data_IF_652007711215
#
_entry.id   IF_652007711215
#
_cell.length_a   1.000
_cell.length_b   1.000
_cell.length_c   1.000
_cell.angle_alpha   90.00
_cell.angle_beta   90.00
_cell.angle_gamma   90.00
#
_symmetry.space_group_name_H-M   'P 1'
#
loop_
_entity.id
_entity.type
_entity.pdbx_description
1 polymer ?
#
# COMPACT_ATOMS: atom_id res chain seq x y z
N UNK A 1 -7.41 17.31 9.78
CA UNK A 1 -6.49 17.02 10.48
C UNK A 1 -5.71 15.57 10.61
N UNK A 2 -6.73 14.72 10.80
CA UNK A 2 -6.25 13.43 10.92
C UNK A 2 -6.46 12.79 9.13
N UNK A 3 -7.50 13.00 8.39
CA UNK A 3 -6.88 12.67 7.00
C UNK A 3 -5.89 13.18 6.39
N UNK A 4 -5.56 14.29 6.34
CA UNK A 4 -4.43 14.94 6.04
C UNK A 4 -3.13 14.43 6.27
N UNK A 5 -2.92 13.84 7.24
CA UNK A 5 -2.05 12.78 8.14
C UNK A 5 -1.81 11.84 7.36
N UNK A 6 -2.65 11.07 7.22
CA UNK A 6 -2.80 9.82 6.58
C UNK A 6 -2.30 9.63 4.93
N UNK A 7 -3.09 10.59 4.39
CA UNK A 7 -2.40 11.12 3.33
C UNK A 7 -0.90 11.53 3.22
N UNK A 8 -0.31 11.95 3.68
CA UNK A 8 0.70 12.06 3.66
C UNK A 8 1.76 11.25 4.00
N UNK A 9 1.63 10.26 5.15
CA UNK A 9 2.22 9.68 5.83
C UNK A 9 1.94 8.26 4.74
N UNK A 10 0.93 7.90 4.26
CA UNK A 10 0.57 6.90 3.39
C UNK A 10 1.72 7.34 2.15
N UNK A 11 1.31 8.55 1.14
CA UNK A 11 2.19 9.03 0.37
C UNK A 11 4.04 8.91 0.77
N UNK A 12 4.44 9.01 1.52
CA UNK A 12 5.53 8.88 2.22
C UNK A 12 5.94 6.93 2.21
N UNK A 13 5.20 6.23 2.39
CA UNK A 13 5.29 4.90 2.66
C UNK A 13 5.47 4.80 1.12
N UNK A 14 4.63 4.99 0.50
CA UNK A 14 4.97 3.93 -0.95
C UNK A 14 5.86 4.95 -1.67
N UNK A 15 6.65 6.37 -1.68
CA UNK A 15 7.99 6.47 -1.96
C UNK A 15 8.99 5.74 -1.92
N UNK A 16 9.17 5.33 -0.29
CA UNK A 16 9.79 4.85 -0.09
C UNK A 16 10.13 3.15 -0.52
N UNK A 17 8.95 2.50 -0.67
CA UNK A 17 8.31 1.36 -1.37
C UNK A 17 9.27 1.12 -2.80
N UNK A 18 8.60 2.31 -3.43
CA UNK A 18 8.93 2.46 -4.70
C UNK A 18 10.15 2.79 -5.02
N UNK A 19 10.86 3.47 -4.43
CA UNK A 19 12.55 4.05 -4.25
C UNK A 19 13.25 2.82 -3.82
N UNK A 20 13.10 2.33 -3.23
CA UNK A 20 13.53 0.06 -2.50
C UNK A 20 13.52 -0.35 -3.90
N UNK A 21 12.37 -0.82 -4.74
CA UNK A 21 12.13 -1.31 -6.16
C UNK A 21 12.88 -0.99 -6.97
N UNK A 22 12.67 0.62 -7.15
CA UNK A 22 13.68 1.09 -8.38
C UNK A 22 15.41 0.93 -8.62
N UNK A 23 15.44 0.76 -6.66
CA UNK A 23 16.98 0.61 -6.19
C UNK A 23 17.37 -0.62 -6.88
N UNK A 24 16.39 -1.82 -7.19
CA UNK A 24 17.11 -3.53 -7.32
C UNK A 24 16.47 -4.15 -5.98
N UNK A 25 15.65 -3.62 -5.27
CA UNK A 25 15.19 -4.12 -3.97
C UNK A 25 14.38 -5.49 -4.81
N UNK A 26 14.72 -6.85 -4.31
CA UNK A 26 13.84 -7.74 -4.85
C UNK A 26 13.02 -8.33 -3.71
N UNK A 27 11.28 -8.52 -4.31
CA UNK A 27 10.48 -9.14 -3.32
C UNK A 27 10.21 -10.41 -3.50
N UNK A 28 10.54 -10.92 -4.53
CA UNK A 28 10.62 -12.37 -5.15
C UNK A 28 10.33 -13.75 -3.65
N UNK A 29 11.38 -13.29 -2.96
CA UNK A 29 11.27 -13.90 -1.73
C UNK A 29 10.37 -13.61 -0.31
N UNK A 30 10.04 -12.75 -0.19
CA UNK A 30 9.23 -11.91 0.36
C UNK A 30 7.65 -12.27 0.54
N UNK A 31 6.86 -12.29 1.21
CA UNK A 31 5.20 -11.79 1.02
C UNK A 31 5.01 -10.92 0.87
N UNK A 32 5.31 -9.59 0.21
CA UNK A 32 5.43 -8.49 -0.08
C UNK A 32 4.99 -8.85 -1.59
N UNK A 33 6.34 -9.70 -2.73
CA UNK A 33 5.55 -9.49 -4.04
C UNK A 33 4.14 -9.95 -4.07
N UNK A 34 3.21 -11.13 -2.85
CA UNK A 34 1.97 -11.00 -2.99
C UNK A 34 1.39 -9.93 -2.67
N UNK A 35 1.46 -10.08 -1.52
CA UNK A 35 0.73 -9.02 -0.56
C UNK A 35 0.52 -7.50 -1.02
N UNK A 36 1.70 -6.81 -1.67
CA UNK A 36 1.44 -5.57 -2.16
C UNK A 36 0.72 -5.31 -2.91
N UNK A 37 0.16 -6.66 -4.45
CA UNK A 37 -0.52 -5.69 -5.39
C UNK A 37 -2.07 -6.24 -4.63
N UNK A 38 -2.33 -6.90 -3.89
CA UNK A 38 -3.74 -7.10 -3.20
C UNK A 38 -4.28 -5.96 -2.25
N UNK A 39 -3.01 -5.79 -1.64
CA UNK A 39 -3.32 -4.58 -0.69
C UNK A 39 -3.37 -3.49 -1.34
N UNK A 40 -2.75 -2.92 -2.21
CA UNK A 40 -2.63 -1.78 -3.21
C UNK A 40 -5.15 -2.02 -3.74
N UNK A 41 -5.07 -2.86 -4.65
CA UNK A 41 -6.10 -3.03 -4.71
C UNK A 41 -7.12 -2.80 -3.99
N UNK A 42 -6.99 -3.36 -2.58
CA UNK A 42 -8.29 -3.27 -1.83
C UNK A 42 -8.31 -1.95 -1.09
N UNK A 43 -7.24 -0.96 -0.97
CA UNK A 43 -7.46 0.03 -0.65
C UNK A 43 -7.92 0.92 -2.19
N UNK A 44 -7.38 0.98 -3.33
CA UNK A 44 -8.15 1.39 -4.47
C UNK A 44 -9.70 1.31 -4.28
N UNK A 45 -10.57 0.01 -4.30
CA UNK A 45 -11.82 -0.25 -4.01
C UNK A 45 -12.33 0.63 -2.71
N UNK A 46 -11.48 0.44 -1.56
CA UNK A 46 -12.17 1.34 -0.46
C UNK A 46 -12.43 2.48 -0.63
N UNK A 47 -10.88 3.43 -1.39
CA UNK A 47 -11.08 4.97 -1.79
C UNK A 47 -12.19 5.07 -2.72
N UNK A 48 -12.64 4.19 -3.63
CA UNK A 48 -13.92 4.07 -4.50
C UNK A 48 -15.15 4.16 -3.99
N UNK A 49 -15.34 3.43 -2.91
CA UNK A 49 -16.34 3.73 -1.82
C UNK A 49 -16.53 5.14 -1.10
N UNK A 50 -15.71 5.88 -1.23
CA UNK A 50 -15.90 7.16 -0.76
C UNK A 50 -15.58 8.19 -1.37
N UNK A 51 -15.49 7.76 -3.12
CA UNK A 51 -14.71 8.57 -4.03
C UNK A 51 -15.57 9.42 -4.88
N UNK A 52 -15.91 9.95 -5.37
CA UNK A 52 -16.78 10.38 -6.54
C UNK A 52 -16.80 10.35 -8.02
N UNK A 53 -15.26 9.85 -8.54
CA UNK A 53 -14.07 9.24 -8.92
C UNK A 53 -13.71 7.98 -8.95
N UNK A 54 -13.44 7.48 -9.88
CA UNK A 54 -13.14 5.73 -9.64
C UNK A 54 -11.78 5.79 -10.01
N UNK A 55 -10.76 5.61 -9.28
CA UNK A 55 -9.61 4.78 -9.54
C UNK A 55 -9.45 3.62 -9.88
N UNK A 56 -8.92 3.15 -11.17
CA UNK A 56 -8.97 2.17 -12.05
C UNK A 56 -7.47 1.58 -12.26
N UNK A 57 -7.23 0.61 -12.06
CA UNK A 57 -5.82 -0.18 -11.86
C UNK A 57 -6.10 -1.33 -13.16
N UNK A 58 -4.93 -1.32 -14.11
CA UNK A 58 -4.79 -1.80 -14.79
C UNK A 58 -3.38 -2.37 -14.70
N UNK A 59 -2.73 -2.80 -14.45
CA UNK A 59 -1.39 -3.09 -13.74
C UNK A 59 -1.49 -4.35 -12.99
N UNK A 60 -0.42 -4.97 -13.05
CA UNK A 60 -0.22 -6.24 -12.55
C UNK A 60 0.55 -6.70 -11.47
N UNK A 61 0.76 -7.15 -10.18
CA UNK A 61 1.89 -7.01 -9.82
C UNK A 61 2.23 -6.03 -9.01
N UNK A 62 3.77 -6.01 -8.76
CA UNK A 62 4.42 -4.59 -7.56
C UNK A 62 3.97 -3.45 -8.78
N UNK A 63 3.76 -3.07 -10.18
CA UNK A 63 3.28 -2.30 -10.98
C UNK A 63 2.24 -1.80 -10.63
N UNK A 64 1.34 -2.44 -10.03
CA UNK A 64 -0.55 -1.78 -10.00
C UNK A 64 0.17 -0.63 -8.47
N UNK A 65 1.49 -0.88 -7.41
CA UNK A 65 1.47 0.36 -6.28
C UNK A 65 2.03 1.58 -7.62
N UNK A 66 3.01 1.63 -8.35
CA UNK A 66 3.36 2.64 -8.98
C UNK A 66 2.24 3.31 -9.83
N UNK A 67 1.34 2.48 -10.60
CA UNK A 67 0.16 2.85 -11.43
C UNK A 67 -1.26 3.24 -10.10
N UNK A 68 -1.07 2.88 -9.32
CA UNK A 68 -1.75 3.51 -7.77
C UNK A 68 -1.50 5.12 -7.76
N UNK A 69 -0.14 5.13 -7.23
CA UNK A 69 0.72 6.17 -6.96
C UNK A 69 0.63 7.57 -7.76
N UNK A 70 0.37 7.17 -8.79
CA UNK A 70 0.40 7.90 -9.64
C UNK A 70 -1.05 8.76 -10.09
N UNK A 71 -1.89 7.94 -9.81
CA UNK A 71 -3.39 8.64 -9.47
C UNK A 71 -3.56 9.09 -8.34
N UNK A 72 -2.74 8.63 -7.30
CA UNK A 72 -3.42 9.06 -5.90
C UNK A 72 -2.90 10.81 -5.78
N UNK A 73 -1.56 11.01 -6.34
CA UNK A 73 -1.21 12.10 -6.67
C UNK A 73 -1.46 13.18 -7.65
N UNK A 74 -2.33 12.70 -8.76
CA UNK A 74 -2.89 13.26 -9.82
C UNK A 74 -3.89 13.91 -8.98
N UNK A 75 -4.81 13.39 -8.03
CA UNK A 75 -6.05 13.81 -7.67
C UNK A 75 -5.71 13.65 -6.25
N UNK A 76 -4.75 14.68 -5.44
CA UNK A 76 -4.68 14.86 -4.08
C UNK A 76 -6.03 15.45 -3.77
N UNK A 77 -6.37 16.32 -4.08
CA UNK A 77 -7.84 16.94 -3.02
C UNK A 77 -9.33 15.94 -3.45
N UNK A 78 -9.38 15.16 -4.31
CA UNK A 78 -10.37 14.08 -4.26
C UNK A 78 -10.17 12.98 -3.08
N UNK A 79 -8.64 12.55 -3.60
CA UNK A 79 -8.06 11.27 -2.61
C UNK A 79 -8.48 11.77 -1.28
N UNK A 80 -8.06 13.37 -1.04
CA UNK A 80 -8.51 13.82 1.04
C UNK A 80 -9.66 13.57 1.14
N UNK A 81 -10.20 14.41 0.20
CA UNK A 81 -12.14 14.10 0.51
C UNK A 81 -12.75 12.70 0.49
N UNK A 82 -12.35 11.71 -0.69
CA UNK A 82 -12.48 9.97 0.02
C UNK A 82 -11.72 9.45 1.62
N UNK A 83 -11.10 9.98 1.72
CA UNK A 83 -10.44 9.42 2.90
C UNK A 83 -10.91 10.01 3.50
N UNK A 84 -11.35 11.37 4.02
CA UNK A 84 -12.31 11.83 4.91
C UNK A 84 -13.66 11.29 4.82
N UNK A 85 -14.38 11.47 4.11
CA UNK A 85 -15.45 10.62 4.12
C UNK A 85 -15.78 8.76 4.24
N UNK A 86 -14.84 8.34 4.26
CA UNK A 86 -14.48 7.45 4.38
C UNK A 86 -13.91 6.84 6.01
N UNK A 87 -13.62 8.22 6.72
CA UNK A 87 -13.15 7.95 8.24
C UNK A 87 -14.06 8.44 8.82
N UNK A 88 -14.82 9.31 8.17
CA UNK A 88 -16.15 10.30 8.80
C UNK A 88 -17.60 9.10 8.80
N UNK A 89 -17.47 7.97 7.76
CA UNK A 89 -18.46 7.14 7.48
C UNK A 89 -18.29 5.97 8.92
N UNK A 90 -19.06 5.88 9.67
CA UNK A 90 -19.21 5.21 10.54
C UNK A 90 -19.91 3.19 10.34
N UNK A 91 -20.87 3.37 9.22
CA UNK A 91 -21.35 2.35 8.79
C UNK A 91 -21.21 1.69 7.38
N UNK A 92 -20.53 2.51 6.65
CA UNK A 92 -20.11 1.88 5.24
C UNK A 92 -19.80 0.47 5.89
N UNK A 93 -20.18 -0.09 5.15
CA UNK A 93 -19.52 -2.32 5.31
C UNK A 93 -19.16 -2.56 3.54
N UNK A 94 -18.38 -2.93 3.53
CA UNK A 94 -17.91 -3.62 2.03
C UNK A 94 -18.25 -5.19 2.72
N UNK A 95 -18.00 -6.25 1.25
CA UNK A 95 -18.15 -7.32 1.58
C UNK A 95 -16.77 -7.93 1.36
N UNK A 96 -16.50 -8.84 1.73
CA UNK A 96 -15.06 -9.53 1.84
C UNK A 96 -15.85 -10.76 1.23
N UNK A 97 -14.60 -11.92 1.48
CA UNK A 97 -14.53 -13.22 1.16
C UNK A 97 -14.96 -13.85 2.51
N UNK A 98 -14.72 -13.10 3.70
CA UNK A 98 -14.60 -13.40 5.04
C UNK A 98 -16.21 -12.90 5.97
N UNK A 99 -16.83 -11.82 4.71
CA UNK A 99 -17.96 -11.47 5.81
C UNK A 99 -18.36 -10.12 5.00
N UNK A 100 -18.87 -9.11 5.95
CA UNK A 100 -19.13 -7.50 6.25
C UNK A 100 -18.38 -7.10 7.44
N UNK A 101 -17.34 -5.93 6.59
CA UNK A 101 -16.29 -5.23 7.80
C UNK A 101 -16.51 -3.90 7.06
N UNK A 102 -16.34 -3.02 8.26
CA UNK A 102 -16.63 -1.58 7.79
C UNK A 102 -15.31 -0.90 6.95
N UNK A 103 -15.55 -0.49 6.29
CA UNK A 103 -15.19 0.29 5.39
C UNK A 103 -13.63 1.33 6.04
N UNK A 104 -14.36 1.93 7.21
CA UNK A 104 -13.24 2.77 7.69
C UNK A 104 -12.08 2.05 8.39
N UNK A 105 -12.36 0.41 8.59
CA UNK A 105 -11.50 -0.66 9.57
C UNK A 105 -10.46 -0.58 8.19
N UNK A 106 -11.25 -1.35 7.04
CA UNK A 106 -10.98 -1.50 5.52
C UNK A 106 -9.25 -0.33 5.22
N UNK A 107 -10.03 0.56 5.49
CA UNK A 107 -9.04 1.76 5.20
C UNK A 107 -7.82 2.11 6.33
N UNK A 108 -7.62 1.84 7.71
CA UNK A 108 -6.95 2.17 8.54
C UNK A 108 -5.92 0.77 8.29
N UNK A 109 -6.59 -0.67 8.36
CA UNK A 109 -5.20 -2.01 8.11
C UNK A 109 -4.55 -1.91 6.97
N UNK A 110 -5.31 -1.29 5.90
CA UNK A 110 -4.50 -0.99 4.64
C UNK A 110 -3.38 0.22 4.75
N UNK A 111 -3.92 1.28 5.24
CA UNK A 111 -2.90 2.19 5.62
C UNK A 111 -1.73 1.71 6.55
N UNK A 112 -2.09 1.11 7.55
CA UNK A 112 -0.91 0.27 8.31
C UNK A 112 -0.19 -0.27 7.77
N UNK A 113 -0.72 -1.46 6.62
CA UNK A 113 0.13 -2.20 5.83
C UNK A 113 1.18 -1.49 5.01
N UNK A 114 0.89 -0.34 4.83
CA UNK A 114 2.21 -0.07 3.82
C UNK A 114 2.63 0.89 4.78
N UNK A 115 2.54 1.31 6.20
CA UNK A 115 3.45 1.59 7.27
C UNK A 115 4.82 0.50 6.97
N UNK A 116 4.01 -0.51 7.37
CA UNK A 116 4.84 -1.95 7.93
C UNK A 116 5.48 -2.44 6.24
N UNK A 117 5.49 -2.46 5.44
CA UNK A 117 5.74 -2.84 4.18
C UNK A 117 7.02 -1.66 3.88
N UNK A 118 6.44 -0.08 4.33
CA UNK A 118 7.76 0.89 3.81
C UNK A 118 9.13 0.59 5.13
N UNK A 119 8.83 -0.31 6.16
CA UNK A 119 9.53 -0.17 7.58
C UNK A 119 10.80 -1.78 6.84
N UNK A 120 9.60 -2.66 6.50
CA UNK A 120 10.37 -4.06 6.32
C UNK A 120 11.10 -3.95 4.53
N UNK A 121 10.86 -2.75 3.98
CA UNK A 121 11.87 -2.56 3.08
C UNK A 121 12.96 -2.03 3.57
N UNK A 122 13.00 -0.63 4.24
CA UNK A 122 14.08 -0.36 4.15
C UNK A 122 14.87 -0.88 5.23
N UNK A 123 14.48 -1.88 6.35
CA UNK A 123 15.51 -2.81 6.75
C UNK A 123 15.91 -3.97 6.07
N UNK A 124 15.46 -4.51 4.38
CA UNK A 124 16.02 -4.89 3.43
C UNK A 124 16.99 -4.28 3.16
N UNK A 125 16.82 -2.88 2.27
CA UNK A 125 17.77 -2.08 1.64
C UNK A 125 18.77 -2.09 2.78
N UNK A 126 18.88 -1.99 4.21
CA UNK A 126 19.58 -1.52 4.78
C UNK A 126 20.96 -2.81 5.25
N UNK A 127 20.12 -4.41 5.17
CA UNK A 127 20.95 -5.57 4.96
C UNK A 127 21.60 -5.54 3.72
N UNK A 128 20.77 -5.24 2.31
CA UNK A 128 21.74 -5.55 1.28
C UNK A 128 22.92 -4.35 1.46
N UNK A 129 22.57 -3.53 1.85
CA UNK A 129 23.95 -2.12 1.90
C UNK A 129 24.96 -2.90 2.67
N UNK A 130 25.10 -3.20 3.83
CA UNK A 130 26.00 -4.49 4.19
C UNK A 130 26.67 -5.35 3.82
N UNK A 131 26.08 -5.50 2.63
CA UNK A 131 26.67 -7.22 2.39
C UNK A 131 26.51 -8.14 2.77
N UNK A 132 25.33 -8.10 3.67
CA UNK A 132 24.22 -9.34 4.03
C UNK A 132 24.42 -10.39 3.46
N UNK A 133 24.64 -11.47 3.39
CA UNK A 133 24.46 -13.47 2.84
C UNK A 133 23.09 -12.65 2.26
N UNK A 134 22.49 -13.02 1.10
CA UNK A 134 21.03 -13.48 0.72
C UNK A 134 20.68 -14.57 1.53
N UNK A 135 19.45 -14.24 2.28
CA UNK A 135 19.22 -15.66 3.40
C UNK A 135 18.98 -16.81 3.01
N UNK A 136 19.97 -17.39 2.05
CA UNK A 136 19.34 -18.69 1.11
C UNK A 136 21.01 -19.44 1.03
N UNK A 137 21.82 -18.60 1.28
CA UNK A 137 23.67 -18.76 1.15
C UNK A 137 24.16 -20.11 1.87
N UNK A 138 23.29 -20.34 2.73
CA UNK A 138 23.03 -21.51 4.11
C UNK A 138 22.64 -23.06 3.31
N UNK A 139 21.91 -23.07 2.53
CA UNK A 139 21.00 -24.12 2.38
C UNK A 139 21.70 -24.46 0.93
N UNK A 140 22.68 -25.20 0.59
CA UNK A 140 23.43 -26.07 0.30
C UNK A 140 24.70 -26.62 0.70
N UNK A 141 25.19 -27.71 1.57
CA UNK A 141 26.48 -28.00 2.23
C UNK A 141 26.13 -29.42 2.05
#
# INVERSE_FOLDING_TARGET
MESQAYYQQFERNVRIILDALAAGLELRTTSLETSLPIETYVLCEVLNQGAGQDFVLTATGVARLAEFQQQFMQHEGQTLAALERVLADKRGTMRTPEGRVLVKEMLIRRLEFFNEAARQVNVMRTQQSLGSPSQYEGVNK
#
